data_IF_913246342573
#
_entry.id   IF_913246342573
#
_cell.length_a   1.000
_cell.length_b   1.000
_cell.length_c   1.000
_cell.angle_alpha   90.00
_cell.angle_beta   90.00
_cell.angle_gamma   90.00
#
_symmetry.space_group_name_H-M   'P 1'
#
loop_
_entity.id
_entity.type
_entity.pdbx_description
1 polymer ?
#
# COMPACT_ATOMS: atom_id res chain seq x y z
N UNK A 1 17.84 -1.66 -15.12
CA UNK A 1 16.24 -0.60 -15.93
C UNK A 1 15.74 -0.89 -14.21
N UNK A 2 15.04 -0.87 -13.57
CA UNK A 2 13.95 -0.83 -12.60
C UNK A 2 13.17 -1.38 -13.45
N UNK A 3 12.40 -2.90 -13.50
CA UNK A 3 11.21 -2.86 -13.83
C UNK A 3 9.76 -2.89 -12.86
N UNK A 4 8.89 -1.74 -13.71
CA UNK A 4 7.65 -1.03 -13.26
C UNK A 4 7.06 -2.25 -12.33
N UNK A 5 6.76 -2.15 -10.91
CA UNK A 5 6.36 -3.01 -10.21
C UNK A 5 4.48 -2.69 -10.38
N UNK A 6 4.08 -2.37 -10.90
CA UNK A 6 2.44 -2.38 -11.27
C UNK A 6 2.58 -2.15 -12.80
N UNK A 7 3.25 -2.73 -13.72
CA UNK A 7 3.00 -2.93 -15.31
C UNK A 7 1.87 -3.94 -15.30
N UNK A 8 0.91 -3.57 -16.12
CA UNK A 8 1.09 -2.89 -17.10
C UNK A 8 0.42 -1.09 -16.87
N UNK A 9 0.35 -0.92 -15.24
CA UNK A 9 -0.29 0.22 -15.05
C UNK A 9 0.91 1.31 -15.73
N UNK A 10 0.05 2.71 -15.96
CA UNK A 10 1.41 3.50 -16.46
C UNK A 10 1.45 4.75 -15.28
N UNK A 11 2.17 4.76 -15.15
CA UNK A 11 3.02 5.87 -13.85
C UNK A 11 2.06 6.87 -13.39
N UNK A 12 1.74 7.74 -14.56
CA UNK A 12 0.50 8.54 -14.33
C UNK A 12 -0.87 8.19 -14.07
N UNK A 13 -1.21 6.83 -13.65
CA UNK A 13 -2.23 6.30 -13.47
C UNK A 13 -2.13 5.97 -12.04
N UNK A 14 -1.09 5.73 -11.55
CA UNK A 14 -0.67 5.21 -10.30
C UNK A 14 -1.81 5.81 -8.92
N UNK A 15 -2.09 7.80 -8.83
CA UNK A 15 -2.74 7.87 -8.19
C UNK A 15 -4.24 7.56 -8.42
N UNK A 16 -4.07 7.17 -9.25
CA UNK A 16 -5.93 7.17 -9.69
C UNK A 16 -6.28 5.17 -9.05
N UNK A 17 -5.62 4.42 -8.73
CA UNK A 17 -5.35 3.13 -8.13
C UNK A 17 -5.93 2.86 -7.52
N UNK A 18 -6.25 3.49 -5.95
CA UNK A 18 -6.59 3.42 -4.60
C UNK A 18 -7.49 4.09 -4.31
N UNK A 19 -8.78 4.03 -3.42
CA UNK A 19 -9.46 4.66 -2.90
C UNK A 19 -9.72 5.67 -2.04
N UNK A 20 -8.34 5.23 -1.32
CA UNK A 20 -8.00 6.73 -0.37
C UNK A 20 -6.73 7.08 -0.40
N UNK A 21 -6.35 8.16 0.17
CA UNK A 21 -4.96 9.19 -0.37
C UNK A 21 -5.02 9.55 1.46
N UNK A 22 -3.83 9.61 1.82
CA UNK A 22 -3.24 10.07 3.30
C UNK A 22 -3.55 11.72 3.02
N UNK A 23 -3.86 11.98 4.27
CA UNK A 23 -4.01 12.72 5.02
C UNK A 23 -2.02 13.71 5.24
N UNK A 24 -2.51 14.90 5.91
CA UNK A 24 -1.26 15.56 6.33
C UNK A 24 -0.98 14.52 7.88
N UNK A 25 -2.03 14.40 8.81
CA UNK A 25 -1.95 13.53 9.65
C UNK A 25 -1.55 11.93 9.42
N UNK A 26 -2.03 11.38 8.38
CA UNK A 26 -1.98 10.20 8.01
C UNK A 26 -0.63 10.14 7.25
N UNK A 27 0.08 11.28 6.67
CA UNK A 27 1.63 11.50 6.75
C UNK A 27 2.55 11.17 7.82
N UNK A 28 2.34 12.06 8.77
CA UNK A 28 2.82 11.58 10.14
C UNK A 28 3.04 10.22 11.16
N UNK A 29 1.60 9.55 11.00
CA UNK A 29 1.52 8.70 11.33
C UNK A 29 1.84 7.15 10.36
N UNK A 30 1.74 7.52 9.19
CA UNK A 30 2.64 6.37 8.43
C UNK A 30 4.69 6.81 8.66
N UNK A 31 5.41 7.91 8.65
CA UNK A 31 6.09 8.23 8.97
C UNK A 31 6.71 7.59 10.12
N UNK A 32 6.08 7.77 11.28
CA UNK A 32 5.87 6.70 12.82
C UNK A 32 6.04 5.51 12.82
N UNK A 33 5.07 4.77 11.55
CA UNK A 33 4.84 3.24 11.60
C UNK A 33 6.24 2.69 10.41
N UNK A 34 6.64 3.73 9.64
CA UNK A 34 7.79 3.35 8.57
C UNK A 34 8.66 3.03 9.50
N UNK A 35 9.15 3.98 10.64
CA UNK A 35 10.52 3.89 11.27
C UNK A 35 10.64 2.88 12.14
N UNK A 36 9.13 2.76 12.86
CA UNK A 36 9.10 1.71 13.58
C UNK A 36 9.52 0.20 13.12
N UNK A 37 9.11 0.30 12.40
CA UNK A 37 9.24 -1.06 11.12
C UNK A 37 10.75 -1.40 11.07
N UNK A 38 11.09 -0.12 10.22
CA UNK A 38 12.83 -0.23 9.87
C UNK A 38 13.47 -0.39 11.43
N UNK A 39 13.35 0.12 12.30
CA UNK A 39 14.18 0.09 13.59
C UNK A 39 13.84 -1.41 14.50
N UNK A 40 12.80 -2.33 13.80
CA UNK A 40 12.87 -3.80 14.37
C UNK A 40 11.78 -3.67 14.96
N UNK A 41 11.29 -2.35 15.79
CA UNK A 41 10.25 -2.51 17.03
C UNK A 41 9.24 -3.33 16.41
N UNK A 42 8.70 -4.11 17.66
CA UNK A 42 7.50 -4.70 17.61
C UNK A 42 6.33 -4.44 17.07
N UNK A 43 5.38 -4.70 16.48
CA UNK A 43 4.14 -3.87 15.91
C UNK A 43 3.23 -5.08 15.76
N UNK A 44 1.97 -4.55 16.65
CA UNK A 44 0.78 -5.05 16.22
C UNK A 44 0.15 -5.66 14.95
N UNK A 45 -0.66 -6.46 14.71
CA UNK A 45 -1.26 -7.39 13.57
C UNK A 45 -1.65 -5.63 12.90
N UNK A 46 -2.47 -5.04 13.73
CA UNK A 46 -3.49 -3.63 13.27
C UNK A 46 -2.50 -2.96 12.80
N UNK A 47 -1.34 -2.39 13.21
CA UNK A 47 -0.13 -1.50 13.03
C UNK A 47 0.70 -1.80 11.80
N UNK A 48 0.77 -3.33 11.25
CA UNK A 48 1.72 -3.76 10.26
C UNK A 48 0.59 -3.70 9.14
N UNK A 49 -0.64 -3.80 9.33
CA UNK A 49 -1.97 -3.75 8.65
C UNK A 49 -2.34 -1.89 8.25
N UNK A 50 -1.93 -1.43 8.56
CA UNK A 50 -1.74 -0.10 8.82
C UNK A 50 -1.01 0.59 7.61
N UNK A 51 0.14 -0.12 8.50
CA UNK A 51 1.42 0.04 7.17
C UNK A 51 1.72 -0.29 5.68
N UNK A 52 0.95 -1.92 5.62
CA UNK A 52 0.75 -1.90 4.47
C UNK A 52 -0.42 -0.98 3.33
N UNK A 53 -1.18 -0.45 4.18
CA UNK A 53 -2.35 0.37 3.45
C UNK A 53 -1.69 1.53 3.26
N UNK A 54 -1.19 2.40 4.25
CA UNK A 54 -0.38 3.65 3.72
C UNK A 54 0.53 3.95 3.49
N UNK A 55 1.30 2.81 3.19
CA UNK A 55 2.22 2.68 2.42
C UNK A 55 2.29 2.66 0.85
N UNK A 56 1.21 1.36 0.49
CA UNK A 56 0.90 2.00 -0.98
C UNK A 56 0.23 3.09 -1.58
N UNK A 57 -0.84 3.84 -0.30
CA UNK A 57 -1.38 4.89 -0.64
C UNK A 57 -0.28 5.78 -1.11
N UNK A 58 0.11 6.06 0.01
CA UNK A 58 1.90 7.28 0.00
C UNK A 58 2.64 6.86 -1.43
N UNK A 59 2.90 5.71 -1.23
CA UNK A 59 3.96 5.26 -2.91
C UNK A 59 3.15 5.10 -4.15
N UNK A 60 2.03 5.51 -4.29
CA UNK A 60 0.99 5.36 -5.31
C UNK A 60 0.67 7.07 -5.59
N UNK A 61 0.24 7.42 -4.68
CA UNK A 61 0.01 9.19 -4.98
C UNK A 61 1.27 9.94 -5.35
N UNK A 62 2.43 9.63 -4.78
CA UNK A 62 3.98 9.95 -5.23
C UNK A 62 4.33 9.62 -6.69
N UNK A 63 3.50 8.69 -7.51
CA UNK A 63 4.33 8.20 -8.37
C UNK A 63 5.73 7.42 -8.43
N UNK A 64 5.98 6.46 -7.07
CA UNK A 64 7.35 6.48 -6.53
C UNK A 64 7.17 4.98 -6.61
N UNK A 65 7.90 4.58 -7.65
CA UNK A 65 8.15 2.89 -8.35
C UNK A 65 8.92 2.44 -7.33
N UNK A 66 9.94 3.13 -6.67
CA UNK A 66 11.06 2.32 -5.70
C UNK A 66 10.15 2.35 -4.47
N UNK A 67 9.14 3.30 -4.10
CA UNK A 67 8.90 3.01 -3.05
C UNK A 67 7.61 1.79 -2.86
N UNK A 68 7.07 1.77 -4.11
CA UNK A 68 5.57 0.64 -4.29
C UNK A 68 6.82 -0.77 -4.40
N UNK A 69 7.65 -0.97 -4.95
CA UNK A 69 8.88 -1.82 -4.91
C UNK A 69 9.16 -2.64 -3.13
N UNK A 70 9.40 -1.28 -2.66
CA UNK A 70 9.50 -1.68 -1.06
C UNK A 70 8.77 -2.31 -0.65
N UNK A 71 7.22 -1.76 -0.76
CA UNK A 71 6.23 -2.05 -0.18
C UNK A 71 6.10 -3.38 -0.70
N UNK A 72 6.29 -3.66 -1.72
CA UNK A 72 6.06 -5.21 -2.33
C UNK A 72 6.71 -6.14 -1.60
N UNK A 73 8.24 -6.09 -0.92
CA UNK A 73 9.18 -6.47 -0.48
C UNK A 73 8.60 -6.64 1.17
N UNK A 74 8.17 -5.25 1.78
CA UNK A 74 7.71 -5.46 3.05
C UNK A 74 6.45 -6.80 3.34
N UNK A 75 5.08 -6.33 2.12
CA UNK A 75 4.61 -7.51 2.77
C UNK A 75 4.70 -8.93 2.32
N UNK A 76 5.56 -9.27 1.39
CA UNK A 76 6.57 -10.52 0.93
C UNK A 76 7.30 -10.96 2.38
N UNK A 77 8.26 -10.09 3.21
CA UNK A 77 8.70 -10.46 4.35
C UNK A 77 7.77 -10.41 5.67
N UNK A 78 7.08 -9.79 5.89
CA UNK A 78 5.88 -9.93 7.01
C UNK A 78 4.94 -11.23 6.80
N UNK A 79 4.79 -11.78 5.50
CA UNK A 79 4.07 -13.03 5.13
C UNK A 79 5.11 -13.82 5.43
N UNK A 80 6.37 -14.40 5.25
CA UNK A 80 7.18 -14.83 5.83
C UNK A 80 7.54 -15.36 6.82
N UNK A 81 7.24 -13.72 7.74
CA UNK A 81 7.24 -14.15 9.19
C UNK A 81 5.82 -14.70 9.99
N UNK A 82 4.87 -15.19 9.08
CA UNK A 82 3.36 -15.57 9.58
C UNK A 82 2.77 -13.81 10.04
N UNK A 83 3.09 -13.08 9.17
CA UNK A 83 2.47 -12.16 9.83
C UNK A 83 1.21 -11.50 8.99
N UNK A 84 0.00 -12.69 8.37
CA UNK A 84 -0.53 -12.56 7.44
C UNK A 84 -1.52 -11.01 7.89
N UNK A 85 -2.04 -10.60 6.62
CA UNK A 85 -3.21 -9.75 6.56
C UNK A 85 -4.20 -10.29 7.59
N UNK A 86 -4.80 -9.96 8.27
CA UNK A 86 -6.15 -10.33 8.88
C UNK A 86 -7.01 -9.03 9.53
N UNK A 87 -8.26 -8.81 9.34
CA UNK A 87 -8.54 -7.94 9.82
C UNK A 87 -8.12 -6.75 9.40
N UNK A 88 -8.12 -6.71 8.38
CA UNK A 88 -7.34 -5.53 7.54
C UNK A 88 -8.67 -3.92 6.94
N UNK A 89 -10.01 -4.56 6.95
CA UNK A 89 -11.39 -3.81 7.03
C UNK A 89 -11.10 -3.12 8.01
N UNK A 90 -11.20 -3.61 9.19
CA UNK A 90 -11.08 -2.63 10.73
C UNK A 90 -10.19 -1.77 10.72
N UNK A 91 -9.05 -2.19 10.46
CA UNK A 91 -7.55 -1.33 10.61
C UNK A 91 -8.02 0.00 9.51
N UNK A 92 -8.78 -0.10 8.39
CA UNK A 92 -8.94 0.51 7.20
C UNK A 92 -9.74 1.69 8.08
N UNK A 93 -11.03 1.42 8.53
CA UNK A 93 -12.13 1.76 8.95
C UNK A 93 -11.43 3.01 10.21
N UNK A 94 -10.89 2.27 11.17
CA UNK A 94 -10.32 3.05 12.13
C UNK A 94 -8.85 4.50 11.78
N UNK A 95 -8.54 4.19 10.71
CA UNK A 95 -7.68 5.15 9.44
C UNK A 95 -8.18 6.00 9.30
N UNK A 96 -10.09 5.42 8.95
CA UNK A 96 -10.77 6.56 8.34
C UNK A 96 -11.45 7.66 9.69
N UNK A 97 -11.66 6.58 10.27
CA UNK A 97 -12.64 7.29 12.06
C UNK A 97 -11.36 8.07 12.62
N UNK A 98 -9.64 8.16 12.23
CA UNK A 98 -8.91 8.95 13.09
C UNK A 98 -8.51 9.94 11.69
N UNK A 99 -8.92 10.44 10.77
CA UNK A 99 -8.81 11.07 9.54
C UNK A 99 -7.37 11.13 9.01
N UNK A 100 -6.47 10.17 9.11
CA UNK A 100 -5.80 9.60 8.86
C UNK A 100 -5.74 9.06 7.38
N UNK A 101 -6.48 8.97 6.63
CA UNK A 101 -6.87 8.95 5.38
C UNK A 101 -8.57 9.74 4.86
N UNK A 102 -8.58 10.16 3.54
CA UNK A 102 -9.93 10.27 2.91
C UNK A 102 -9.53 9.84 1.35
N UNK A 103 -11.02 9.86 0.87
CA UNK A 103 -11.36 9.54 -0.30
C UNK A 103 -10.65 9.75 -1.55
N UNK A 104 -9.86 9.32 -2.10
CA UNK A 104 -9.45 9.61 -3.23
C UNK A 104 -10.30 10.32 -4.34
N UNK A 105 -9.97 11.46 -5.05
CA UNK A 105 -11.26 12.26 -5.64
C UNK A 105 -10.55 11.74 -7.48
N UNK A 106 -8.81 11.36 -7.00
CA UNK A 106 -8.53 10.52 -8.50
C UNK A 106 -9.27 9.15 -9.00
N UNK A 107 -9.77 8.06 -7.56
CA UNK A 107 -10.14 6.83 -7.60
C UNK A 107 -10.79 6.59 -8.98
N UNK A 108 -10.53 5.93 -9.45
CA UNK A 108 -10.61 4.69 -11.00
C UNK A 108 -10.82 3.27 -10.53
N UNK A 109 -12.03 2.88 -10.23
CA UNK A 109 -12.48 1.58 -9.70
C UNK A 109 -11.87 0.55 -11.15
N UNK A 110 -11.64 -0.20 -10.76
CA UNK A 110 -11.30 -1.57 -11.30
C UNK A 110 -9.50 -1.09 -11.63
N UNK A 111 -9.50 -0.17 -11.65
CA UNK A 111 -7.68 0.26 -12.51
C UNK A 111 -6.75 -0.69 -11.79
N UNK A 112 -6.40 -1.10 -10.45
CA UNK A 112 -5.62 -2.14 -9.92
C UNK A 112 -6.03 -2.95 -10.36
N UNK A 113 -7.15 -3.97 -10.46
CA UNK A 113 -7.55 -5.50 -11.06
C UNK A 113 -6.42 -5.17 -12.23
N UNK A 114 -6.41 -4.43 -13.56
CA UNK A 114 -5.66 -4.67 -14.47
C UNK A 114 -4.34 -5.44 -14.08
N UNK A 115 -3.44 -4.86 -13.30
CA UNK A 115 -1.97 -5.33 -12.82
C UNK A 115 -2.49 -6.90 -12.29
N UNK A 116 -3.35 -7.21 -11.59
CA UNK A 116 -3.65 -8.74 -10.83
C UNK A 116 -4.35 -9.33 -12.14
N UNK A 117 -4.66 -8.91 -13.19
CA UNK A 117 -5.31 -9.78 -14.35
C UNK A 117 -4.07 -10.08 -15.43
N UNK A 118 -2.96 -8.91 -15.46
CA UNK A 118 -2.27 -9.13 -16.23
C UNK A 118 -0.92 -10.25 -15.38
N UNK A 119 0.02 -9.93 -14.05
CA UNK A 119 -0.16 -10.95 -13.43
C UNK A 119 -0.72 -12.59 -13.14
N UNK A 120 -1.56 -12.42 -12.81
CA UNK A 120 -2.56 -14.23 -13.35
C UNK A 120 -1.91 -14.54 -14.81
N UNK A 121 -2.24 -14.27 -16.14
CA UNK A 121 -2.10 -14.29 -17.41
C UNK A 121 -0.66 -14.14 -17.16
N UNK A 122 0.34 -13.79 -16.94
CA UNK A 122 1.47 -13.91 -17.39
C UNK A 122 2.34 -15.19 -16.77
N UNK A 123 1.61 -15.49 -15.46
CA UNK A 123 1.76 -16.61 -15.05
C UNK A 123 1.15 -18.17 -15.68
N UNK A 124 0.39 -17.93 -16.60
CA UNK A 124 0.21 -19.30 -17.48
C UNK A 124 1.75 -19.86 -17.96
N UNK A 125 2.00 -21.17 -17.01
CA UNK A 125 3.28 -22.28 -17.51
C UNK A 125 4.03 -21.62 -18.44
#
# INVERSE_FOLDING_TARGET
MHKDPLHPIHLEDYPKLFDYVLTTKGLIFFNKLKRSYFLQKKLTIDEYNKLRLLYIYYSTANKNTQEVSMWKKICASLDEKGIFEKNMYLSKQDLKDQELIIENPEYVAGLYKRHIDFLKNSKSF
#
